data_IF_182509830071
#
_entry.id   IF_182509830071
#
_cell.length_a   1.000
_cell.length_b   1.000
_cell.length_c   1.000
_cell.angle_alpha   90.00
_cell.angle_beta   90.00
_cell.angle_gamma   90.00
#
_symmetry.space_group_name_H-M   'P 1'
#
loop_
_entity.id
_entity.type
_entity.pdbx_description
1 polymer ?
#
# COMPACT_ATOMS: atom_id res chain seq x y z
N UNK A 1 -15.50 1.03 -0.51
CA UNK A 1 -15.15 1.60 1.07
C UNK A 1 -14.33 0.54 1.26
N UNK A 2 -13.16 1.71 1.43
CA UNK A 2 -11.85 0.72 2.06
C UNK A 2 -11.58 0.58 3.79
N UNK A 3 -11.86 -0.80 4.27
CA UNK A 3 -11.52 -0.87 5.89
C UNK A 3 -10.28 0.21 6.11
N UNK A 4 -10.57 0.86 7.10
CA UNK A 4 -9.24 0.83 8.13
C UNK A 4 -8.04 -0.19 8.93
N UNK A 5 -9.19 -1.23 8.85
CA UNK A 5 -8.34 -2.70 9.40
C UNK A 5 -7.34 -3.22 8.28
N UNK A 6 -8.02 -2.97 7.10
CA UNK A 6 -7.18 -3.92 5.80
C UNK A 6 -6.16 -2.98 6.05
N UNK A 7 -5.82 -1.56 5.85
CA UNK A 7 -5.09 -1.03 6.42
C UNK A 7 -3.67 -1.12 6.90
N UNK A 8 -4.70 -1.39 8.63
CA UNK A 8 -3.50 -1.74 9.52
C UNK A 8 -2.75 -3.34 9.46
N UNK A 9 -3.31 -4.21 8.50
CA UNK A 9 -2.96 -5.18 8.18
C UNK A 9 -1.74 -5.12 7.34
N UNK A 10 -2.13 -4.31 6.72
CA UNK A 10 -0.51 -4.15 5.50
C UNK A 10 0.50 -4.00 6.23
N UNK A 11 0.13 -2.63 7.26
CA UNK A 11 1.33 -1.87 8.05
C UNK A 11 2.00 -2.87 9.04
N UNK A 12 1.35 -3.42 9.66
CA UNK A 12 1.73 -5.14 10.62
C UNK A 12 2.24 -5.77 9.51
N UNK A 13 2.30 -5.97 8.32
CA UNK A 13 2.85 -7.42 7.28
C UNK A 13 3.87 -6.70 6.67
N UNK A 14 3.87 -5.12 6.34
CA UNK A 14 5.35 -4.55 6.08
C UNK A 14 6.42 -4.55 7.11
N UNK A 15 6.16 -4.51 8.62
CA UNK A 15 6.93 -4.24 9.34
C UNK A 15 7.22 -5.82 9.83
N UNK A 16 6.64 -6.69 10.05
CA UNK A 16 6.89 -8.09 9.77
C UNK A 16 7.97 -8.59 8.76
N UNK A 17 7.90 -8.15 7.23
CA UNK A 17 8.57 -8.37 6.29
C UNK A 17 9.69 -6.86 6.45
N UNK A 18 10.40 -6.88 7.48
CA UNK A 18 11.08 -6.21 7.52
C UNK A 18 11.78 -4.66 7.02
N UNK A 19 10.00 -4.00 7.05
CA UNK A 19 10.64 -2.45 7.10
C UNK A 19 10.58 -1.79 8.20
N UNK A 20 11.38 -1.22 8.79
CA UNK A 20 12.10 -0.71 10.03
C UNK A 20 11.85 0.64 10.53
N UNK A 21 11.76 1.63 8.96
CA UNK A 21 11.57 2.84 9.16
C UNK A 21 10.41 3.35 9.71
N UNK A 22 10.05 3.48 10.92
CA UNK A 22 8.93 4.22 11.44
C UNK A 22 8.18 5.24 10.78
N UNK A 23 8.91 6.17 10.06
CA UNK A 23 8.21 7.15 9.05
C UNK A 23 7.89 7.10 8.13
N UNK A 24 8.24 6.02 7.34
CA UNK A 24 7.68 5.44 6.83
C UNK A 24 6.41 4.36 6.45
N UNK A 25 6.28 4.16 7.96
CA UNK A 25 5.32 2.65 7.89
C UNK A 25 4.02 3.68 8.14
N UNK A 26 4.46 4.89 9.26
CA UNK A 26 3.42 5.66 9.33
C UNK A 26 3.23 6.65 8.08
N UNK A 27 3.99 7.36 7.19
CA UNK A 27 3.53 7.80 6.00
C UNK A 27 2.44 6.85 5.10
N UNK A 28 2.78 5.54 4.76
CA UNK A 28 2.00 4.68 4.66
C UNK A 28 0.78 3.89 5.43
N UNK A 29 0.56 4.46 6.56
CA UNK A 29 -0.48 4.48 7.49
C UNK A 29 -1.48 5.71 6.90
N UNK A 30 -0.71 6.84 6.80
CA UNK A 30 -1.79 7.84 6.33
C UNK A 30 -1.97 8.32 4.92
N UNK A 31 -1.27 7.96 4.08
CA UNK A 31 -1.87 8.12 2.80
C UNK A 31 -2.79 6.97 2.11
N UNK A 32 -4.00 7.73 1.75
CA UNK A 32 -4.51 6.51 1.17
C UNK A 32 -4.29 6.31 0.26
N UNK A 33 -4.12 5.13 -0.30
CA UNK A 33 -3.38 4.24 -1.55
C UNK A 33 -4.80 4.50 -2.07
N UNK A 34 -5.93 3.33 -1.73
CA UNK A 34 -7.07 3.67 -2.54
C UNK A 34 -7.66 4.62 -3.37
N UNK A 35 -7.15 6.05 -3.35
CA UNK A 35 -7.38 6.87 -3.85
C UNK A 35 -6.76 7.19 -5.37
N UNK A 36 -5.39 6.20 -5.49
CA UNK A 36 -4.83 6.26 -6.58
C UNK A 36 -4.94 4.87 -7.63
N UNK A 37 -6.00 4.46 -7.45
CA UNK A 37 -6.19 3.17 -8.35
C UNK A 37 -7.91 3.11 -8.52
N UNK A 38 -8.12 2.91 -9.17
CA UNK A 38 -9.82 2.25 -10.44
C UNK A 38 -10.56 1.72 -9.03
N UNK A 39 -11.94 2.61 -9.16
CA UNK A 39 -12.68 2.11 -7.69
C UNK A 39 -13.10 0.49 -7.63
N UNK A 40 -12.94 -0.20 -9.04
CA UNK A 40 -13.16 -1.44 -9.08
C UNK A 40 -12.26 -2.31 -8.62
N UNK A 41 -11.32 -1.95 -8.20
CA UNK A 41 -9.59 -2.23 -7.54
C UNK A 41 -9.48 -1.53 -6.32
N UNK A 42 -10.62 -0.86 -5.58
CA UNK A 42 -11.01 -0.41 -4.06
C UNK A 42 -10.53 -1.34 -3.29
N UNK A 43 -11.12 -2.73 -3.03
CA UNK A 43 -10.91 -3.67 -2.60
C UNK A 43 -9.91 -4.12 -2.23
N UNK A 44 -8.97 -4.15 -2.99
CA UNK A 44 -7.55 -4.65 -3.06
C UNK A 44 -6.58 -3.64 -2.73
N UNK A 45 -6.72 -2.86 -2.37
CA UNK A 45 -5.73 -1.73 -2.60
C UNK A 45 -4.60 -1.71 -1.41
N UNK A 46 -4.89 -2.38 -0.53
CA UNK A 46 -4.07 -2.73 0.69
C UNK A 46 -3.60 -3.94 0.90
N UNK A 47 -3.66 -5.14 -0.22
CA UNK A 47 -2.83 -6.02 -1.05
C UNK A 47 -1.46 -5.76 -0.82
N UNK A 48 -0.53 -6.38 -0.91
CA UNK A 48 0.81 -6.62 -0.88
C UNK A 48 1.11 -7.02 -2.60
N UNK A 49 0.55 -5.97 -3.45
CA UNK A 49 0.20 -6.40 -4.86
C UNK A 49 0.86 -5.25 -5.96
N UNK A 50 1.39 -5.37 -6.97
CA UNK A 50 1.05 -4.19 -7.88
C UNK A 50 -0.74 -4.18 -8.31
N UNK A 51 -1.00 -2.95 -8.92
CA UNK A 51 -1.96 -2.80 -9.14
C UNK A 51 -2.21 -1.63 -10.67
N UNK A 52 -3.04 -2.13 -11.74
CA UNK A 52 -3.07 -1.37 -12.48
C UNK A 52 -3.38 -0.15 -12.78
N UNK A 53 -3.12 0.99 -13.03
CA UNK A 53 -3.82 2.20 -12.94
C UNK A 53 -4.11 2.77 -14.52
N UNK A 54 -3.83 2.21 -15.48
CA UNK A 54 -4.11 2.55 -16.84
C UNK A 54 -3.07 3.02 -17.76
N UNK A 55 -3.32 2.91 -18.40
CA UNK A 55 -2.49 3.32 -20.15
C UNK A 55 -1.53 2.58 -19.95
N UNK A 56 -0.99 1.25 -19.50
CA UNK A 56 -0.46 0.03 -19.46
C UNK A 56 0.66 0.36 -18.25
N UNK A 57 0.06 1.14 -17.35
CA UNK A 57 1.00 1.16 -15.95
C UNK A 57 0.37 0.56 -14.80
N UNK A 58 1.32 0.35 -13.71
CA UNK A 58 0.94 -0.26 -12.57
C UNK A 58 1.36 0.92 -11.23
N UNK A 59 0.12 0.94 -10.43
CA UNK A 59 1.08 1.20 -8.69
C UNK A 59 2.02 0.11 -8.51
N UNK A 60 3.29 0.30 -8.33
CA UNK A 60 4.34 -0.92 -7.24
C UNK A 60 3.51 -1.21 -6.11
N UNK A 61 3.86 -2.67 -5.95
CA UNK A 61 3.17 -3.37 -4.36
C UNK A 61 4.00 -2.32 -3.70
N UNK A 62 3.11 -2.34 -2.44
CA UNK A 62 2.89 -1.31 -0.96
C UNK A 62 4.77 -1.80 -0.32
N UNK A 63 5.24 -3.26 -0.41
CA UNK A 63 6.15 -3.58 -0.18
C UNK A 63 7.30 -2.94 -0.39
N UNK A 64 7.72 -3.20 -1.91
CA UNK A 64 8.81 -2.33 -2.99
C UNK A 64 8.65 -0.84 -2.28
N UNK A 65 7.57 -0.15 -2.64
CA UNK A 65 7.41 1.41 -2.59
C UNK A 65 8.24 1.78 -0.84
N UNK A 66 8.01 1.18 0.14
CA UNK A 66 8.37 0.85 1.39
C UNK A 66 9.93 0.90 1.63
N UNK A 67 10.46 -0.45 0.75
CA UNK A 67 11.59 -0.61 1.09
C UNK A 67 12.95 0.16 0.11
N UNK A 68 12.11 0.70 -1.14
CA UNK A 68 13.16 1.87 -1.81
C UNK A 68 13.26 3.44 -1.18
N UNK A 69 12.00 3.81 0.00
CA UNK A 69 11.67 5.00 1.00
C UNK A 69 12.59 4.79 2.14
N UNK A 70 12.85 3.47 2.71
CA UNK A 70 13.25 3.64 4.25
C UNK A 70 15.10 3.93 3.82
#
# INVERSE_FOLDING_TARGET
MTSPRARERLIESLRNNGIRNERVLDAMRQVPRHLFIDEALASRAYEDTALPIGRGQTISQPWVVARMTE
#
